data_IF_880400291152
#
_entry.id   IF_880400291152
#
_cell.length_a   1.000
_cell.length_b   1.000
_cell.length_c   1.000
_cell.angle_alpha   90.00
_cell.angle_beta   90.00
_cell.angle_gamma   90.00
#
_symmetry.space_group_name_H-M   'P 1'
#
loop_
_entity.id
_entity.type
_entity.pdbx_description
1 polymer ?
#
# COMPACT_ATOMS: atom_id res chain seq x y z
N UNK A 1 2.46 11.84 -24.40
CA UNK A 1 2.09 13.05 -24.93
C UNK A 1 0.73 13.54 -25.42
N UNK A 2 -0.53 13.37 -24.62
CA UNK A 2 -1.84 13.60 -25.25
C UNK A 2 -1.92 15.27 -25.33
N UNK A 3 -2.17 15.71 -26.05
CA UNK A 3 -2.84 16.99 -26.12
C UNK A 3 -2.96 17.86 -25.10
N UNK A 4 -4.61 17.12 -24.86
CA UNK A 4 -4.96 17.48 -23.75
C UNK A 4 -4.72 17.53 -22.13
N UNK A 5 -3.43 16.79 -22.44
CA UNK A 5 -2.81 16.35 -20.62
C UNK A 5 -1.62 17.51 -20.85
N UNK A 6 -0.78 17.58 -22.05
CA UNK A 6 0.22 18.75 -22.04
C UNK A 6 -0.23 20.11 -21.69
N UNK A 7 -1.61 20.61 -22.60
CA UNK A 7 -2.11 21.85 -22.32
C UNK A 7 -2.47 21.81 -20.98
N UNK A 8 -3.61 21.35 -20.35
CA UNK A 8 -3.27 21.39 -18.20
C UNK A 8 -2.45 21.51 -17.83
N UNK A 9 -1.61 20.62 -18.16
CA UNK A 9 0.00 21.12 -17.58
C UNK A 9 0.60 21.84 -17.97
N UNK A 10 0.55 22.62 -18.72
CA UNK A 10 1.34 23.96 -19.20
C UNK A 10 -0.07 25.33 -18.55
N UNK A 11 -0.97 24.96 -18.82
CA UNK A 11 -1.90 25.90 -18.05
C UNK A 11 -1.62 25.84 -17.02
N UNK A 12 -1.52 24.93 -15.86
CA UNK A 12 -1.33 25.10 -14.60
C UNK A 12 -0.17 25.34 -14.36
N UNK A 13 1.06 25.28 -14.66
CA UNK A 13 2.57 25.43 -14.69
C UNK A 13 2.40 27.03 -14.55
N UNK A 14 1.57 27.35 -15.30
CA UNK A 14 1.66 28.65 -15.14
C UNK A 14 0.95 29.39 -14.44
N UNK A 15 0.38 29.15 -13.67
CA UNK A 15 -0.66 29.77 -12.62
C UNK A 15 0.53 29.00 -11.38
N UNK A 16 0.73 28.17 -10.69
CA UNK A 16 1.48 27.81 -9.89
C UNK A 16 2.00 26.03 -9.84
N UNK A 17 3.35 26.01 -9.54
CA UNK A 17 3.63 25.09 -9.89
C UNK A 17 3.79 23.50 -8.68
N UNK A 18 3.86 24.23 -7.69
CA UNK A 18 3.89 24.04 -6.00
C UNK A 18 3.46 25.12 -5.16
N UNK A 19 2.97 24.28 -3.90
CA UNK A 19 2.52 24.94 -2.68
C UNK A 19 2.42 23.90 -1.62
N UNK A 20 2.69 24.08 -0.38
CA UNK A 20 2.55 23.28 0.37
C UNK A 20 1.35 22.82 0.82
N UNK A 21 1.19 22.10 1.65
CA UNK A 21 -0.15 21.17 2.00
C UNK A 21 -0.67 22.45 3.29
N UNK A 22 0.00 23.49 3.48
CA UNK A 22 -0.53 24.31 4.64
C UNK A 22 -1.85 25.46 3.57
N UNK A 23 -1.83 25.07 2.52
CA UNK A 23 -2.62 25.37 1.48
C UNK A 23 -3.64 24.82 0.82
N UNK A 24 -5.05 25.52 0.66
CA UNK A 24 -5.65 24.52 -0.33
C UNK A 24 -5.56 24.39 -1.81
N UNK A 25 -5.45 23.30 -2.55
CA UNK A 25 -5.28 23.17 -3.77
C UNK A 25 -6.60 22.42 -4.38
N UNK A 26 -7.55 23.44 -5.12
CA UNK A 26 -8.80 23.32 -5.49
C UNK A 26 -8.84 21.38 -6.69
N UNK A 27 -7.87 22.36 -6.96
CA UNK A 27 -7.78 20.52 -8.09
C UNK A 27 -7.69 18.98 -7.53
N UNK A 28 -6.71 19.27 -6.10
CA UNK A 28 -6.63 18.10 -5.46
C UNK A 28 -8.05 17.68 -4.12
N UNK A 29 -8.76 18.76 -4.21
CA UNK A 29 -9.50 18.66 -3.17
C UNK A 29 -11.18 17.93 -4.24
N UNK A 30 -11.39 18.61 -5.46
CA UNK A 30 -11.76 17.82 -6.39
C UNK A 30 -11.39 16.37 -7.09
N UNK A 31 -10.37 16.48 -7.47
CA UNK A 31 -9.92 14.88 -7.17
C UNK A 31 -10.03 14.07 -6.07
N UNK A 32 -9.81 14.29 -4.96
CA UNK A 32 -10.35 13.34 -3.43
C UNK A 32 -11.88 13.12 -3.76
N UNK A 33 -12.58 14.50 -3.70
CA UNK A 33 -14.00 14.08 -3.57
C UNK A 33 -14.54 13.35 -5.02
N UNK A 34 -13.86 13.20 -6.20
CA UNK A 34 -14.39 12.21 -6.96
C UNK A 34 -13.72 10.87 -6.93
N UNK A 35 -12.67 10.16 -6.35
CA UNK A 35 -11.93 9.29 -5.60
C UNK A 35 -13.02 8.58 -4.88
N UNK A 36 -13.69 9.54 -3.72
CA UNK A 36 -13.96 9.11 -2.66
C UNK A 36 -15.57 8.73 -3.00
N UNK A 37 -16.04 9.55 -4.07
CA UNK A 37 -17.61 9.39 -4.47
C UNK A 37 -17.50 7.78 -5.41
N UNK A 38 -16.37 7.36 -5.75
CA UNK A 38 -16.68 6.07 -6.71
C UNK A 38 -15.37 4.95 -6.00
N UNK A 39 -15.52 4.89 -4.75
CA UNK A 39 -15.09 3.76 -3.95
C UNK A 39 -15.22 3.80 -2.19
N UNK A 40 -14.72 2.80 -1.97
CA UNK A 40 -15.30 3.34 -0.31
C UNK A 40 -14.45 3.94 0.77
N UNK A 41 -13.70 4.47 0.27
CA UNK A 41 -12.61 5.45 0.44
C UNK A 41 -13.83 6.87 1.32
N UNK A 42 -13.03 7.25 2.61
CA UNK A 42 -13.65 8.26 3.04
C UNK A 42 -12.75 9.76 2.94
N UNK A 43 -11.24 9.00 2.70
CA UNK A 43 -10.66 10.58 2.67
C UNK A 43 -9.42 10.02 1.67
N UNK A 44 -8.67 11.06 0.99
CA UNK A 44 -7.88 10.82 0.08
C UNK A 44 -6.30 11.20 0.56
N UNK A 45 -5.08 10.85 0.52
CA UNK A 45 -3.75 10.93 0.33
C UNK A 45 -2.88 11.54 -0.40
N UNK A 46 -2.53 12.41 -0.91
CA UNK A 46 -2.05 12.16 -2.36
C UNK A 46 -0.20 12.66 -1.92
N UNK A 47 0.42 11.40 -2.73
CA UNK A 47 1.67 11.62 -2.58
C UNK A 47 2.55 11.07 -3.84
N UNK A 48 4.06 11.57 -4.19
CA UNK A 48 4.34 11.41 -5.58
C UNK A 48 4.57 10.25 -5.93
N UNK A 49 4.43 9.07 -5.43
CA UNK A 49 5.09 7.81 -5.90
C UNK A 49 4.00 6.62 -5.17
N UNK A 50 3.92 5.19 -5.80
CA UNK A 50 3.62 4.34 -5.37
C UNK A 50 4.17 3.63 -3.95
N UNK A 51 5.33 3.65 -4.17
CA UNK A 51 6.54 3.36 -3.18
C UNK A 51 5.94 4.44 -1.74
N UNK A 52 5.91 5.64 -1.64
CA UNK A 52 5.75 6.38 -0.97
C UNK A 52 4.00 6.10 -0.51
N UNK A 53 3.51 6.08 -1.34
CA UNK A 53 2.13 5.73 -0.92
C UNK A 53 1.93 4.79 0.30
N UNK A 54 2.86 3.15 -0.29
CA UNK A 54 3.11 2.32 0.60
C UNK A 54 3.63 2.48 1.67
N UNK A 55 4.42 3.46 1.81
CA UNK A 55 5.46 3.69 2.91
C UNK A 55 4.50 4.38 3.78
N UNK A 56 3.52 5.18 3.37
CA UNK A 56 2.22 5.97 3.97
C UNK A 56 1.60 5.12 4.87
N UNK A 57 1.05 3.77 3.91
CA UNK A 57 0.58 2.53 4.00
C UNK A 57 0.95 2.34 5.66
N UNK A 58 1.73 1.89 5.39
CA UNK A 58 2.87 0.71 6.47
C UNK A 58 2.78 1.76 7.69
N UNK A 59 2.84 2.88 7.57
CA UNK A 59 3.29 4.06 8.43
C UNK A 59 1.32 3.92 9.38
N UNK A 60 0.39 3.99 8.27
CA UNK A 60 -1.06 4.21 9.08
C UNK A 60 -1.13 2.68 9.38
N UNK A 61 -0.99 1.60 8.85
CA UNK A 61 -1.23 0.66 9.56
C UNK A 61 -0.68 0.10 11.34
N UNK A 62 0.40 0.46 11.23
CA UNK A 62 1.33 0.26 12.54
C UNK A 62 0.81 1.27 13.31
N UNK A 63 0.18 3.07 13.14
CA UNK A 63 -0.01 3.52 13.89
C UNK A 63 -1.51 3.75 14.36
N UNK A 64 -2.42 3.03 13.47
CA UNK A 64 -3.77 2.38 13.77
C UNK A 64 -3.67 1.79 14.96
N UNK A 65 -2.64 0.41 15.20
CA UNK A 65 -2.64 -0.29 15.80
C UNK A 65 -2.29 0.13 17.20
N UNK A 66 -1.02 0.93 16.97
CA UNK A 66 -0.71 1.43 18.86
C UNK A 66 -1.93 2.68 19.17
N UNK A 67 -2.84 2.89 18.42
CA UNK A 67 -3.77 4.13 18.72
C UNK A 67 -5.10 3.15 19.48
N UNK A 68 -5.11 1.97 19.28
CA UNK A 68 -6.12 0.51 19.41
C UNK A 68 -5.57 -0.15 21.14
N UNK A 69 -4.03 0.35 21.36
CA UNK A 69 -3.81 -0.42 22.22
C UNK A 69 -2.89 -1.85 21.97
N UNK A 70 -2.59 -2.09 20.67
CA UNK A 70 -1.57 -2.89 19.89
C UNK A 70 -0.49 -2.20 19.94
N UNK A 71 0.59 -1.78 20.39
CA UNK A 71 2.28 -0.89 19.97
C UNK A 71 2.45 -2.56 19.88
N UNK A 72 3.06 -3.29 19.85
CA UNK A 72 3.61 -4.45 19.95
C UNK A 72 3.40 -4.79 18.08
N UNK A 73 1.85 -4.49 17.77
CA UNK A 73 1.45 -5.06 15.87
C UNK A 73 2.20 -4.01 15.16
N UNK A 74 3.25 -4.76 14.93
CA UNK A 74 4.13 -3.73 13.46
C UNK A 74 4.67 -4.30 12.53
N UNK A 75 4.36 -5.61 12.51
CA UNK A 75 4.41 -6.13 11.36
C UNK A 75 3.74 -6.74 10.50
N UNK A 76 3.86 -6.71 8.63
CA UNK A 76 3.06 -6.64 7.86
C UNK A 76 2.78 -7.77 6.77
N UNK A 77 1.99 -8.53 7.23
CA UNK A 77 2.47 -9.78 6.05
C UNK A 77 1.96 -9.18 5.18
N UNK A 78 2.99 -9.43 3.91
CA UNK A 78 3.20 -9.48 1.81
C UNK A 78 2.63 -10.84 1.44
N UNK A 79 2.81 -10.77 0.43
CA UNK A 79 2.59 -12.02 -0.68
C UNK A 79 4.29 -11.74 -1.66
N UNK A 80 4.62 -13.02 -1.72
CA UNK A 80 5.70 -13.76 -2.79
C UNK A 80 5.16 -13.18 -3.88
N UNK A 81 6.27 -12.60 -4.86
CA UNK A 81 5.96 -12.08 -6.18
C UNK A 81 5.34 -10.83 -6.33
N UNK A 82 5.14 -10.04 -5.02
CA UNK A 82 4.78 -8.66 -5.05
C UNK A 82 5.75 -7.78 -5.26
N UNK A 83 5.46 -6.51 -5.89
CA UNK A 83 6.30 -5.27 -5.95
C UNK A 83 5.74 -4.33 -5.71
N UNK A 84 5.90 -4.03 -4.54
CA UNK A 84 5.57 -2.70 -3.25
C UNK A 84 6.12 -1.34 -3.30
N UNK A 85 8.05 -1.32 -4.38
CA UNK A 85 8.47 0.14 -4.81
C UNK A 85 10.09 -0.07 -4.34
N UNK A 86 10.92 0.60 -4.66
CA UNK A 86 12.40 0.67 -4.24
C UNK A 86 12.92 1.15 -3.00
N UNK A 87 12.22 1.60 -2.21
CA UNK A 87 12.65 2.37 -0.65
C UNK A 87 13.31 1.42 -0.08
N UNK A 88 14.07 1.37 1.02
CA UNK A 88 14.42 0.13 1.57
C UNK A 88 13.56 -0.63 2.40
N UNK A 89 12.38 0.01 2.51
CA UNK A 89 11.30 -1.10 3.64
C UNK A 89 10.40 -1.62 2.70
N UNK A 90 10.38 -0.87 1.15
CA UNK A 90 9.34 -1.62 -0.14
C UNK A 90 10.01 -2.65 -0.70
N UNK A 91 11.47 -2.54 -0.75
CA UNK A 91 12.46 -3.56 -0.73
C UNK A 91 11.62 -4.98 0.01
N UNK A 92 11.96 -4.61 0.97
CA UNK A 92 11.92 -5.87 2.43
C UNK A 92 10.55 -6.55 1.89
N UNK A 93 9.29 -5.27 1.71
CA UNK A 93 8.09 -5.79 1.35
C UNK A 93 8.16 -6.64 0.56
N UNK A 94 8.82 -6.12 -0.97
CA UNK A 94 8.32 -6.97 -1.75
C UNK A 94 9.43 -8.52 -1.82
N UNK A 95 9.97 -8.62 -0.94
CA UNK A 95 11.06 -9.80 -0.29
C UNK A 95 11.95 -10.45 -1.22
N UNK A 96 11.78 -9.85 -2.90
CA UNK A 96 12.62 -10.45 -3.81
C UNK A 96 13.86 -10.53 -3.49
N UNK A 97 14.59 -11.67 -3.07
CA UNK A 97 15.74 -11.56 -3.17
C UNK A 97 17.13 -10.67 -4.03
N UNK A 98 16.49 -10.85 -5.18
CA UNK A 98 17.06 -9.96 -6.46
C UNK A 98 17.88 -8.42 -6.51
N UNK A 99 16.45 -8.02 -5.72
CA UNK A 99 16.25 -6.68 -5.56
C UNK A 99 16.90 -6.20 -3.84
N UNK A 100 17.11 -7.09 -3.45
CA UNK A 100 17.70 -6.73 -1.85
C UNK A 100 19.44 -6.89 -1.93
N UNK A 101 19.90 -7.83 -3.22
CA UNK A 101 21.23 -7.69 -3.33
C UNK A 101 21.75 -6.75 -3.30
N UNK A 102 22.92 -6.66 -2.49
CA UNK A 102 24.09 -5.51 -1.98
C UNK A 102 23.40 -4.37 -1.12
N UNK A 103 22.22 -4.75 -0.36
CA UNK A 103 21.48 -3.35 0.26
C UNK A 103 21.60 -3.74 1.85
N UNK A 104 22.35 -5.26 2.22
CA UNK A 104 22.44 -5.77 3.44
C UNK A 104 20.91 -6.31 3.82
N UNK A 105 20.80 -6.25 5.13
CA UNK A 105 19.71 -6.77 5.98
C UNK A 105 18.60 -6.18 5.39
N UNK A 106 17.21 -7.05 5.06
CA UNK A 106 15.68 -6.31 4.92
C UNK A 106 15.93 -5.72 5.70
N UNK A 107 14.85 -4.68 6.05
CA UNK A 107 14.24 -3.70 7.03
C UNK A 107 13.48 -4.51 7.34
N UNK A 108 13.10 -5.26 9.05
CA UNK A 108 12.75 -5.77 9.60
C UNK A 108 10.96 -5.28 9.67
N UNK A 109 9.99 -6.07 9.91
CA UNK A 109 8.39 -5.93 10.06
C UNK A 109 7.63 -6.45 8.91
N UNK A 110 8.48 -7.46 8.48
CA UNK A 110 7.70 -8.26 6.92
C UNK A 110 8.30 -9.65 6.75
N UNK A 111 6.68 -10.18 6.67
CA UNK A 111 6.09 -11.64 6.44
C UNK A 111 5.96 -11.40 5.02
N UNK A 112 6.05 -12.87 4.46
CA UNK A 112 5.85 -13.01 3.00
C UNK A 112 5.18 -14.56 3.53
N UNK A 113 4.25 -14.67 2.75
CA UNK A 113 3.31 -15.76 2.24
C UNK A 113 3.00 -15.74 0.49
N UNK A 114 2.56 -17.28 -0.09
CA UNK A 114 2.60 -17.79 -1.06
C UNK A 114 1.55 -16.83 -1.44
N UNK A 115 1.16 -15.87 -2.82
CA UNK A 115 -0.19 -15.55 -3.59
C UNK A 115 -0.90 -16.66 -3.77
N UNK A 116 -2.07 -16.39 -3.21
CA UNK A 116 -3.79 -16.86 -3.05
C UNK A 116 -3.52 -18.03 -2.23
N UNK A 117 -2.60 -17.92 -1.05
CA UNK A 117 -2.76 -19.20 -0.38
C UNK A 117 -3.26 -18.72 1.22
N UNK A 118 -4.38 -18.89 1.43
CA UNK A 118 -5.24 -18.00 2.52
C UNK A 118 -5.06 -19.04 3.79
N UNK A 119 -4.41 -20.15 3.65
CA UNK A 119 -3.83 -21.21 4.61
C UNK A 119 -2.50 -20.30 5.34
N UNK A 120 -1.83 -20.40 4.35
CA UNK A 120 -0.15 -20.13 4.49
C UNK A 120 -0.61 -18.59 5.41
N UNK A 121 -1.08 -17.78 4.76
CA UNK A 121 -1.41 -16.65 5.41
C UNK A 121 -1.50 -16.66 6.84
N UNK A 122 -2.97 -17.23 6.77
CA UNK A 122 -3.47 -17.35 8.28
C UNK A 122 -2.46 -18.03 9.69
N UNK A 123 -1.98 -19.32 8.75
CA UNK A 123 -0.69 -19.46 9.60
C UNK A 123 0.55 -18.43 9.97
N UNK A 124 0.47 -17.57 9.28
CA UNK A 124 1.43 -16.73 9.67
C UNK A 124 1.28 -15.35 10.34
N UNK A 125 0.40 -15.21 10.72
CA UNK A 125 -0.10 -14.18 11.44
C UNK A 125 0.07 -14.63 13.57
N UNK A 126 0.48 -13.40 13.71
CA UNK A 126 1.34 -13.70 15.18
C UNK A 126 0.20 -12.56 16.02
N UNK A 127 1.11 -12.78 17.29
CA UNK A 127 0.53 -11.13 18.07
C UNK A 127 1.01 -9.78 17.67
N UNK A 128 2.22 -9.95 16.65
CA UNK A 128 2.62 -8.98 16.33
C UNK A 128 2.42 -8.76 15.04
N UNK A 129 1.31 -8.84 14.59
CA UNK A 129 1.13 -8.53 12.68
C UNK A 129 -0.21 -7.38 13.08
N UNK A 130 0.38 -6.41 12.39
CA UNK A 130 -0.50 -5.30 11.99
C UNK A 130 -1.40 -5.42 10.95
N UNK A 131 -1.26 -5.63 10.06
CA UNK A 131 -1.74 -6.05 8.64
C UNK A 131 -1.22 -6.55 7.96
N UNK A 132 -2.60 -6.45 6.43
CA UNK A 132 -1.54 -7.72 4.96
C UNK A 132 -1.90 -6.71 4.09
N UNK A 133 -0.70 -6.44 3.29
CA UNK A 133 -0.71 -5.36 2.38
C UNK A 133 -0.75 -7.11 1.16
N UNK A 134 -1.18 -6.39 0.05
CA UNK A 134 -1.64 -7.30 -1.19
C UNK A 134 -1.59 -6.96 -2.20
N UNK A 135 -1.26 -6.76 -3.64
CA UNK A 135 -1.78 -6.72 -5.14
C UNK A 135 -3.03 -7.67 -5.67
N UNK A 136 -4.04 -6.83 -5.95
CA UNK A 136 -5.13 -7.73 -6.57
C UNK A 136 -4.50 -8.18 -8.29
N UNK A 137 -3.62 -7.69 -8.46
CA UNK A 137 -2.81 -8.34 -9.76
C UNK A 137 -1.45 -7.41 -9.77
N UNK A 138 -0.77 -9.13 -9.08
CA UNK A 138 0.60 -8.88 -9.36
C UNK A 138 1.45 -8.77 -10.41
N UNK A 139 1.54 -7.01 -10.97
CA UNK A 139 2.01 -6.78 -12.42
C UNK A 139 3.21 -7.53 -12.32
N UNK A 140 4.51 -7.63 -11.77
CA UNK A 140 5.83 -7.85 -12.28
C UNK A 140 5.94 -9.51 -12.09
N UNK A 141 5.12 -9.80 -11.53
CA UNK A 141 5.56 -11.65 -11.29
C UNK A 141 4.76 -12.27 -12.31
N UNK A 142 4.29 -11.68 -13.49
CA UNK A 142 3.92 -12.25 -14.75
C UNK A 142 2.42 -12.25 -14.78
N UNK A 143 1.85 -11.04 -13.97
CA UNK A 143 0.15 -10.41 -14.15
C UNK A 143 -0.56 -11.75 -13.66
N UNK A 144 -0.37 -12.12 -12.70
CA UNK A 144 -0.96 -12.78 -11.77
C UNK A 144 -2.66 -12.52 -11.25
N UNK A 145 -3.82 -12.57 -11.10
CA UNK A 145 -4.88 -12.34 -10.29
C UNK A 145 -4.55 -12.84 -8.86
N UNK A 146 -5.48 -11.67 -8.65
CA UNK A 146 -5.91 -12.94 -6.77
C UNK A 146 -7.68 -13.49 -7.32
N UNK A 147 -7.59 -14.32 -7.02
CA UNK A 147 -8.69 -15.41 -6.52
C UNK A 147 -10.03 -14.86 -5.59
N UNK A 148 -10.82 -14.46 -5.98
CA UNK A 148 -11.88 -13.90 -5.28
C UNK A 148 -12.56 -14.53 -4.02
N UNK A 149 -11.98 -16.15 -4.37
CA UNK A 149 -12.11 -16.50 -2.79
C UNK A 149 -10.95 -16.01 -2.19
N UNK A 150 -9.63 -15.96 -2.16
CA UNK A 150 -8.48 -15.64 -1.51
C UNK A 150 -8.80 -14.15 -1.20
N UNK A 151 -9.41 -12.88 -2.02
CA UNK A 151 -9.83 -11.55 -1.54
C UNK A 151 -10.75 -11.82 -0.27
N UNK A 152 -12.00 -12.09 -0.78
CA UNK A 152 -13.17 -12.83 0.57
C UNK A 152 -12.46 -13.10 1.99
N UNK A 153 -11.61 -14.14 1.93
CA UNK A 153 -10.78 -15.04 2.71
C UNK A 153 -10.24 -13.84 3.80
N UNK A 154 -9.48 -12.81 2.98
CA UNK A 154 -8.67 -11.88 3.77
C UNK A 154 -9.18 -11.08 4.48
N UNK A 155 -10.17 -10.39 3.80
CA UNK A 155 -11.45 -9.42 4.65
C UNK A 155 -11.97 -10.32 5.97
N UNK A 156 -12.32 -11.47 5.97
CA UNK A 156 -12.72 -12.02 6.78
C UNK A 156 -11.89 -12.73 7.69
N UNK A 157 -10.30 -13.06 7.64
CA UNK A 157 -8.98 -13.15 8.36
C UNK A 157 -8.69 -11.77 8.72
N UNK A 158 -9.01 -10.93 8.27
CA UNK A 158 -8.48 -9.26 8.94
C UNK A 158 -9.44 -8.70 9.99
N UNK A 159 -10.64 -9.42 9.79
CA UNK A 159 -12.25 -8.92 10.72
C UNK A 159 -11.64 -9.99 11.63
N UNK A 160 -11.43 -11.03 11.63
CA UNK A 160 -11.22 -12.11 12.57
C UNK A 160 -10.05 -11.56 14.22
N UNK A 161 -8.86 -11.23 13.31
CA UNK A 161 -8.00 -11.00 14.20
C UNK A 161 -7.42 -9.27 14.79
N UNK A 162 -8.22 -8.87 14.04
CA UNK A 162 -8.41 -7.19 14.33
C UNK A 162 -6.95 -6.22 12.82
N UNK A 163 -6.91 -7.13 12.17
CA UNK A 163 -5.89 -6.65 11.52
C UNK A 163 -6.58 -5.83 10.33
N UNK A 164 -5.77 -4.87 9.70
CA UNK A 164 -5.66 -3.78 8.74
C UNK A 164 -5.48 -4.56 7.33
N UNK A 165 -6.41 -4.17 6.59
CA UNK A 165 -6.37 -5.03 5.54
C UNK A 165 -6.19 -3.80 4.21
N UNK A 166 -5.17 -3.97 3.01
CA UNK A 166 -4.12 -2.80 2.04
C UNK A 166 -4.23 -3.71 0.72
N UNK A 167 -4.79 -2.82 -0.38
CA UNK A 167 -4.74 -3.22 -1.67
C UNK A 167 -3.76 -2.40 -2.41
#
# INVERSE_FOLDING_TARGET
GHPRLVAAIAEQAARVIHVSNLYHIPQAETLAEKLVAHSFADSVFFCNSGAEANEGMVKMMRRDQARRGHSERTRIICCDGAFHGRTIAMLAATGNPAYLDGFGDPAPGFDHVPFNNLNMLRAAITPETAGVMVELIQGESGIKQADAHFIRGLRQVCDEFGLLLAF
#
